data_IF_327400926876
#
_entry.id   IF_327400926876
#
_cell.length_a   1.000
_cell.length_b   1.000
_cell.length_c   1.000
_cell.angle_alpha   90.00
_cell.angle_beta   90.00
_cell.angle_gamma   90.00
#
_symmetry.space_group_name_H-M   'P 1'
#
loop_
_entity.id
_entity.type
_entity.pdbx_description
1 polymer ?
#
# COMPACT_ATOMS: atom_id res chain seq x y z
N UNK A 1 -11.30 -39.18 -6.06
CA UNK A 1 -11.52 -39.18 -4.51
C UNK A 1 -10.23 -38.60 -3.96
N UNK A 2 -9.29 -37.52 -4.84
CA UNK A 2 -7.90 -37.23 -4.46
C UNK A 2 -8.14 -35.44 -3.61
N UNK A 3 -9.21 -34.76 -4.58
CA UNK A 3 -9.56 -33.44 -4.05
C UNK A 3 -9.79 -33.04 -2.29
N UNK A 4 -10.53 -34.30 -1.54
CA UNK A 4 -10.92 -34.05 -0.26
C UNK A 4 -9.93 -34.63 0.59
N UNK A 5 -8.99 -35.06 0.70
CA UNK A 5 -7.97 -35.20 1.47
C UNK A 5 -6.69 -33.95 1.25
N UNK A 6 -6.47 -33.78 0.20
CA UNK A 6 -5.84 -32.07 0.05
C UNK A 6 -6.75 -30.88 0.70
N UNK A 7 -7.94 -30.84 0.62
CA UNK A 7 -8.85 -30.13 1.56
C UNK A 7 -8.65 -29.91 2.90
N UNK A 8 -8.67 -31.29 3.18
CA UNK A 8 -8.68 -31.45 5.05
C UNK A 8 -7.17 -31.23 5.37
N UNK A 9 -6.19 -32.02 4.72
CA UNK A 9 -4.56 -31.01 5.50
C UNK A 9 -4.66 -29.50 5.23
N UNK A 10 -5.56 -28.98 4.14
CA UNK A 10 -4.90 -27.20 4.47
C UNK A 10 -5.99 -26.56 5.30
N UNK A 11 -7.15 -27.09 5.57
CA UNK A 11 -7.80 -26.92 6.80
C UNK A 11 -7.42 -27.19 8.08
N UNK A 12 -6.47 -28.16 8.10
CA UNK A 12 -5.77 -28.67 9.47
C UNK A 12 -4.68 -27.59 9.35
N UNK A 13 -3.76 -26.93 8.24
CA UNK A 13 -2.86 -26.35 8.21
C UNK A 13 -3.10 -25.43 8.44
N UNK A 14 -4.12 -24.33 8.53
CA UNK A 14 -4.59 -23.27 8.66
C UNK A 14 -5.36 -23.30 9.67
N UNK A 15 -5.96 -24.13 10.69
CA UNK A 15 -6.42 -24.55 12.06
C UNK A 15 -5.31 -24.15 13.17
N UNK A 16 -4.23 -25.03 12.41
CA UNK A 16 -3.37 -24.76 13.50
C UNK A 16 -2.00 -23.61 13.54
N UNK A 17 -2.30 -23.17 12.11
CA UNK A 17 -1.50 -21.56 11.92
C UNK A 17 -2.41 -20.13 12.87
N UNK A 18 -3.53 -20.75 12.97
CA UNK A 18 -4.49 -19.85 13.44
C UNK A 18 -4.27 -19.84 15.54
N UNK A 19 -4.13 -21.55 15.17
CA UNK A 19 -3.58 -21.75 17.05
C UNK A 19 -2.36 -21.45 18.01
N UNK A 20 -1.36 -21.76 16.72
CA UNK A 20 0.12 -20.95 17.05
C UNK A 20 -0.24 -19.07 17.28
N UNK A 21 -0.96 -18.45 16.85
CA UNK A 21 -1.25 -17.10 17.05
C UNK A 21 -2.22 -16.83 18.05
N UNK A 22 -2.76 -17.86 18.20
CA UNK A 22 -3.79 -17.41 19.95
C UNK A 22 -2.99 -18.07 21.17
N UNK A 23 -1.86 -18.53 20.91
CA UNK A 23 -1.76 -18.79 22.44
C UNK A 23 -1.28 -18.07 23.16
N UNK A 24 -0.35 -17.25 22.47
CA UNK A 24 0.86 -16.41 23.54
C UNK A 24 0.15 -14.67 23.83
N UNK A 25 -1.02 -14.96 23.44
CA UNK A 25 -1.98 -13.72 23.39
C UNK A 25 -2.53 -13.97 24.57
N UNK A 26 -3.16 -14.82 25.13
CA UNK A 26 -3.91 -15.34 26.28
C UNK A 26 -2.81 -15.31 27.55
N UNK A 27 -1.76 -15.82 27.03
CA UNK A 27 -0.44 -15.81 28.21
C UNK A 27 -0.14 -14.46 28.97
N UNK A 28 -0.21 -13.33 27.61
CA UNK A 28 0.36 -12.06 27.83
C UNK A 28 -0.64 -11.51 28.44
N UNK A 29 -2.03 -11.36 27.97
CA UNK A 29 -3.41 -10.63 29.02
C UNK A 29 -3.61 -11.47 29.99
N UNK A 30 -2.97 -12.48 30.84
CA UNK A 30 -3.22 -12.80 32.17
C UNK A 30 -2.33 -11.97 32.97
N UNK A 31 -0.92 -11.84 32.52
CA UNK A 31 0.38 -11.18 32.83
C UNK A 31 -0.08 -9.27 33.20
N UNK A 32 -0.64 -9.14 32.65
CA UNK A 32 -1.40 -7.65 31.80
C UNK A 32 -2.41 -6.58 33.38
N UNK A 33 -2.56 -7.10 33.87
CA UNK A 33 -3.72 -6.96 34.98
C UNK A 33 -3.82 -6.57 36.32
N UNK A 34 -2.11 -6.52 36.53
CA UNK A 34 -2.08 -6.19 37.93
C UNK A 34 -1.34 -4.71 38.01
N UNK A 35 -0.91 -4.39 36.81
CA UNK A 35 -0.33 -2.69 37.48
C UNK A 35 -0.57 -2.02 36.21
N UNK A 36 -1.89 -1.47 35.69
CA UNK A 36 -2.16 -0.44 35.18
C UNK A 36 -1.74 0.76 35.72
N UNK A 37 -0.60 1.58 35.73
CA UNK A 37 -0.66 3.27 35.96
C UNK A 37 -0.93 3.42 35.18
N UNK A 38 -2.11 4.58 34.90
CA UNK A 38 -2.81 5.34 33.81
C UNK A 38 -1.21 5.78 33.01
N UNK A 39 -0.63 5.09 32.31
CA UNK A 39 0.43 6.15 31.19
C UNK A 39 -0.73 7.22 30.73
N UNK A 40 0.37 8.61 31.37
CA UNK A 40 -0.42 9.80 30.94
C UNK A 40 -0.41 9.65 29.67
N UNK A 41 -1.82 10.11 29.23
CA UNK A 41 -2.39 10.10 27.55
C UNK A 41 -1.04 10.81 26.95
N UNK A 42 -0.40 12.07 27.45
CA UNK A 42 0.68 13.10 27.24
C UNK A 42 1.82 12.70 26.81
N UNK A 43 2.25 11.50 26.63
CA UNK A 43 3.36 10.74 26.96
C UNK A 43 3.19 9.88 25.51
N UNK A 44 1.87 9.65 24.96
CA UNK A 44 1.57 9.08 23.86
C UNK A 44 2.26 9.76 22.22
N UNK A 45 2.34 11.17 22.84
CA UNK A 45 2.31 11.99 21.73
C UNK A 45 3.78 12.79 21.87
N UNK A 46 4.18 12.60 22.64
CA UNK A 46 6.00 12.74 23.29
C UNK A 46 6.68 12.61 21.34
N UNK A 47 7.16 13.97 21.17
CA UNK A 47 7.83 13.99 19.95
C UNK A 47 8.95 13.39 20.31
N UNK A 48 9.45 11.84 19.51
CA UNK A 48 10.42 11.76 19.40
C UNK A 48 11.51 11.47 18.36
N UNK A 49 10.85 11.81 16.96
CA UNK A 49 11.54 12.01 16.20
C UNK A 49 11.30 12.35 14.87
N UNK A 50 11.45 12.02 13.32
CA UNK A 50 10.98 12.35 11.99
C UNK A 50 11.67 11.04 11.37
N UNK A 51 11.16 10.33 10.45
CA UNK A 51 11.54 9.52 9.49
C UNK A 51 10.93 9.78 8.01
N UNK A 52 11.98 9.55 7.19
CA UNK A 52 11.83 9.53 6.10
C UNK A 52 12.55 8.59 5.20
N UNK A 53 11.17 8.22 3.85
CA UNK A 53 11.68 7.00 3.69
C UNK A 53 11.54 7.32 1.71
N UNK A 54 11.82 6.12 1.54
CA UNK A 54 11.48 5.64 -0.50
C UNK A 54 11.29 4.29 -0.29
N UNK A 55 10.20 3.90 -1.80
CA UNK A 55 9.99 2.26 -1.84
C UNK A 55 10.45 2.50 -2.83
N UNK A 56 11.60 1.20 -2.54
CA UNK A 56 12.56 0.61 -3.54
C UNK A 56 11.70 -0.53 -4.58
N UNK A 57 10.67 -1.46 -3.75
CA UNK A 57 9.43 -2.11 -4.55
C UNK A 57 9.15 -1.77 -6.05
N UNK A 58 8.95 -0.66 -5.46
CA UNK A 58 7.76 0.38 -6.74
C UNK A 58 9.07 0.84 -7.58
N UNK A 59 10.12 1.30 -7.62
CA UNK A 59 11.56 1.15 -8.74
C UNK A 59 11.35 0.22 -9.20
N UNK A 60 11.73 -1.62 -8.70
CA UNK A 60 11.29 -2.51 -9.15
C UNK A 60 11.40 -2.86 -10.11
N UNK A 61 9.40 -2.76 -9.89
CA UNK A 61 8.67 -3.41 -10.67
C UNK A 61 8.81 -2.75 -12.12
N UNK A 62 9.21 -1.05 -12.08
CA UNK A 62 9.33 -0.65 -13.14
C UNK A 62 10.53 -1.26 -14.10
N UNK A 63 11.25 -1.85 -13.47
CA UNK A 63 12.27 -2.57 -15.00
C UNK A 63 11.31 -4.18 -15.08
N UNK A 64 10.19 -4.61 -14.87
CA UNK A 64 10.04 -5.82 -15.36
C UNK A 64 8.40 -5.51 -15.83
N UNK A 65 7.84 -4.66 -14.93
CA UNK A 65 6.17 -4.38 -15.74
C UNK A 65 6.01 -3.07 -16.24
N UNK A 66 5.01 -2.87 -16.76
CA UNK A 66 4.29 -1.77 -17.76
C UNK A 66 3.86 -0.54 -17.14
N UNK A 67 4.24 -0.55 -15.93
CA UNK A 67 4.28 0.77 -15.40
C UNK A 67 4.94 0.88 -14.03
N UNK A 68 5.60 2.33 -13.35
CA UNK A 68 6.44 3.01 -12.73
C UNK A 68 5.89 3.52 -11.78
N UNK A 69 6.07 3.00 -10.63
CA UNK A 69 5.75 3.88 -9.28
C UNK A 69 6.70 4.28 -8.23
N UNK A 70 7.45 5.31 -7.82
CA UNK A 70 7.89 6.03 -7.28
C UNK A 70 7.06 6.54 -5.88
N UNK A 71 7.83 6.32 -4.73
CA UNK A 71 7.02 6.93 -3.38
C UNK A 71 7.99 7.52 -2.61
N UNK A 72 7.90 8.79 -1.71
CA UNK A 72 8.66 8.87 -1.00
C UNK A 72 7.17 9.15 0.19
N UNK A 73 8.05 8.93 1.61
CA UNK A 73 7.06 9.45 2.99
C UNK A 73 8.04 9.50 3.64
N UNK A 74 7.19 11.23 4.68
CA UNK A 74 7.33 11.32 5.59
C UNK A 74 6.78 10.96 7.25
N UNK A 75 7.32 10.73 8.21
CA UNK A 75 6.53 10.13 9.48
C UNK A 75 6.73 10.71 10.34
N UNK A 76 6.32 10.74 11.52
CA UNK A 76 6.51 11.75 12.53
C UNK A 76 6.69 10.58 13.80
N UNK A 77 7.58 10.67 14.61
CA UNK A 77 7.43 9.55 15.90
C UNK A 77 7.03 10.06 17.03
N UNK A 78 5.47 10.10 17.36
CA UNK A 78 4.94 10.24 18.81
C UNK A 78 5.23 8.75 19.46
N UNK A 79 5.87 8.98 20.68
CA UNK A 79 6.05 8.13 21.64
C UNK A 79 6.36 6.64 21.35
N UNK A 80 7.19 6.56 20.33
CA UNK A 80 7.24 5.29 19.40
C UNK A 80 6.39 4.33 19.29
N UNK A 81 5.86 4.48 19.31
CA UNK A 81 3.69 3.82 19.22
C UNK A 81 2.91 4.47 17.62
N UNK A 82 3.00 5.65 18.07
CA UNK A 82 2.07 6.11 16.53
C UNK A 82 2.83 6.95 15.75
N UNK A 83 2.88 6.76 14.62
CA UNK A 83 3.67 7.28 13.51
C UNK A 83 2.63 8.01 12.36
N UNK A 84 1.88 9.50 12.50
CA UNK A 84 1.12 9.91 11.44
C UNK A 84 2.62 10.06 10.23
N UNK A 85 2.22 9.53 9.16
CA UNK A 85 3.02 9.71 7.72
C UNK A 85 2.10 10.32 6.72
N UNK A 86 3.07 11.10 6.04
CA UNK A 86 2.29 11.52 4.41
C UNK A 86 3.14 10.72 3.45
N UNK A 87 2.83 10.64 2.52
CA UNK A 87 3.44 9.84 1.10
C UNK A 87 2.95 10.36 0.09
N UNK A 88 3.95 10.64 -1.00
CA UNK A 88 3.92 11.44 -2.05
C UNK A 88 4.67 10.94 -3.65
N UNK A 89 3.76 9.99 -4.45
CA UNK A 89 4.67 9.24 -5.33
C UNK A 89 4.37 10.12 -6.46
N UNK A 90 5.13 9.40 -7.56
CA UNK A 90 4.81 9.54 -8.57
C UNK A 90 4.62 8.18 -9.63
N UNK A 91 3.30 7.86 -10.72
CA UNK A 91 3.35 6.47 -11.63
C UNK A 91 3.46 7.19 -12.66
N UNK A 92 3.74 6.77 -13.64
CA UNK A 92 3.41 6.30 -15.18
C UNK A 92 3.13 5.01 -15.34
N UNK A 93 2.39 5.11 -16.09
CA UNK A 93 1.87 3.55 -16.90
C UNK A 93 1.79 3.53 -18.60
N UNK A 94 2.25 3.21 -19.34
CA UNK A 94 2.35 3.01 -20.78
C UNK A 94 2.04 1.59 -21.17
N UNK A 95 0.85 1.20 -21.45
CA UNK A 95 0.77 -0.37 -21.91
C UNK A 95 0.04 -0.39 -22.97
N UNK A 96 -0.45 -2.01 -23.48
CA UNK A 96 -0.68 -1.90 -24.97
C UNK A 96 -1.37 -3.19 -24.60
N UNK A 97 -2.63 -3.23 -25.02
CA UNK A 97 -3.24 -4.95 -24.21
C UNK A 97 -3.36 -5.62 -25.71
N UNK A 98 -2.65 -6.68 -25.33
CA UNK A 98 -2.09 -7.43 -25.91
C UNK A 98 -3.43 -8.45 -27.15
N UNK A 99 -4.40 -8.36 -26.47
CA UNK A 99 -5.96 -9.45 -26.61
C UNK A 99 -6.62 -7.85 -28.08
N UNK A 100 -6.58 -6.68 -27.77
CA UNK A 100 -7.66 -5.66 -28.04
C UNK A 100 -6.61 -5.04 -28.99
N UNK A 101 -5.54 -5.01 -28.97
CA UNK A 101 -4.47 -3.64 -29.25
C UNK A 101 -4.58 -2.17 -28.68
N UNK A 102 -5.37 -2.08 -27.91
CA UNK A 102 -5.85 -0.55 -27.46
C UNK A 102 -4.99 -0.27 -25.97
N UNK A 103 -3.94 1.06 -26.93
CA UNK A 103 -2.83 1.70 -26.00
C UNK A 103 -3.80 2.60 -24.98
N UNK A 104 -2.86 2.49 -23.82
CA UNK A 104 -3.14 3.53 -22.53
C UNK A 104 -2.29 4.03 -22.20
N UNK A 105 -2.06 5.43 -21.92
CA UNK A 105 -0.90 5.96 -21.10
C UNK A 105 -0.92 6.67 -19.84
N UNK A 106 -0.54 7.08 -18.84
CA UNK A 106 -0.88 8.09 -18.01
C UNK A 106 0.43 8.57 -17.15
N UNK A 107 0.67 9.51 -16.99
CA UNK A 107 1.43 9.94 -16.15
C UNK A 107 1.19 10.77 -14.84
N UNK A 108 1.20 10.73 -13.55
CA UNK A 108 0.93 11.87 -12.70
C UNK A 108 1.35 11.18 -11.38
N UNK A 109 1.20 12.42 -10.54
CA UNK A 109 1.26 12.59 -9.38
C UNK A 109 0.18 12.04 -8.54
N UNK A 110 0.62 11.39 -7.17
CA UNK A 110 -0.54 10.92 -5.68
C UNK A 110 0.56 11.31 -4.89
N UNK A 111 -0.86 11.02 -3.92
CA UNK A 111 -1.00 11.22 -2.53
C UNK A 111 -1.71 10.62 -1.60
N UNK A 112 -1.10 10.47 -0.15
CA UNK A 112 -1.61 9.86 0.42
C UNK A 112 -0.76 10.40 1.85
N UNK A 113 -2.44 10.11 3.12
CA UNK A 113 -1.75 10.06 4.42
C UNK A 113 -2.34 9.72 5.57
N UNK A 114 -1.87 9.49 6.66
CA UNK A 114 -2.42 8.44 7.55
C UNK A 114 -1.17 7.84 8.64
N UNK A 115 -1.41 7.20 9.50
CA UNK A 115 -0.21 6.43 9.97
C UNK A 115 -0.14 5.16 10.38
N UNK A 116 0.72 4.72 10.78
CA UNK A 116 1.25 3.83 11.35
C UNK A 116 1.34 3.10 12.81
N UNK A 117 1.28 2.41 13.28
CA UNK A 117 0.94 1.84 14.89
C UNK A 117 1.46 0.61 15.26
N UNK A 118 2.68 1.01 16.07
CA UNK A 118 3.49 -0.06 16.82
C UNK A 118 2.94 -0.77 17.64
N UNK A 119 2.66 -2.09 17.39
CA UNK A 119 2.56 -3.09 18.33
C UNK A 119 3.12 -3.86 19.50
N UNK A 120 4.43 -3.32 18.91
CA UNK A 120 5.86 -3.76 20.00
C UNK A 120 6.28 -2.72 20.76
N UNK A 121 6.12 -1.71 20.83
CA UNK A 121 6.26 -0.68 22.05
C UNK A 121 5.59 -1.09 23.50
N UNK A 122 6.39 -1.58 24.39
CA UNK A 122 6.15 -1.84 25.82
C UNK A 122 6.82 -0.98 26.53
N UNK A 123 6.16 -0.51 27.85
CA UNK A 123 7.51 -0.10 29.11
C UNK A 123 8.69 -1.07 29.49
N UNK A 124 8.64 -1.96 29.20
CA UNK A 124 9.98 -3.07 29.32
C UNK A 124 11.03 -2.43 27.58
N UNK A 125 10.07 -2.23 26.40
CA UNK A 125 10.83 -1.74 25.15
C UNK A 125 10.55 -0.72 24.92
N UNK A 126 10.84 0.13 25.22
CA UNK A 126 10.11 1.65 24.90
C UNK A 126 10.44 2.17 23.67
N UNK A 127 11.70 1.20 22.60
CA UNK A 127 12.09 1.78 21.75
C UNK A 127 12.27 0.79 21.01
N UNK A 128 11.59 -0.18 20.22
CA UNK A 128 12.22 -1.61 19.82
C UNK A 128 13.24 -1.42 18.63
N UNK A 129 14.06 -1.80 18.20
CA UNK A 129 14.65 -1.74 17.25
C UNK A 129 14.27 -2.72 15.94
N UNK A 130 13.55 -3.69 16.17
CA UNK A 130 12.83 -4.10 14.85
C UNK A 130 11.23 -3.92 15.53
N UNK A 131 10.49 -3.64 14.89
CA UNK A 131 8.70 -3.91 15.52
C UNK A 131 7.92 -4.26 14.14
N UNK A 132 6.63 -4.71 14.84
CA UNK A 132 5.43 -4.94 13.56
C UNK A 132 4.94 -3.83 14.36
N UNK A 133 4.04 -3.38 13.07
CA UNK A 133 3.03 -2.30 12.73
C UNK A 133 1.49 -2.31 11.82
N UNK A 134 0.76 -1.81 12.15
CA UNK A 134 -0.29 -1.87 11.23
C UNK A 134 -0.29 -0.33 10.78
N UNK A 135 -0.96 -0.37 9.50
CA UNK A 135 -1.31 1.53 9.22
C UNK A 135 -2.24 1.26 8.55
N UNK A 136 -3.01 2.29 8.35
CA UNK A 136 -4.06 3.03 7.91
C UNK A 136 -3.55 4.06 6.89
N UNK A 137 -4.09 4.04 5.65
CA UNK A 137 -3.98 5.28 4.90
C UNK A 137 -5.44 5.41 4.08
N UNK A 138 -5.33 7.16 3.68
CA UNK A 138 -6.40 7.00 2.87
C UNK A 138 -5.54 8.27 1.55
N UNK A 139 -6.06 7.69 0.50
CA UNK A 139 -4.89 7.86 -1.12
C UNK A 139 -5.93 8.79 -1.96
N UNK A 140 -5.17 9.77 -2.50
CA UNK A 140 -6.00 10.22 -3.87
C UNK A 140 -5.01 10.84 -4.93
N UNK A 141 -5.46 10.97 -6.40
CA UNK A 141 -4.95 11.36 -7.16
C UNK A 141 -5.62 11.95 -8.50
N UNK A 142 -5.38 12.80 -8.82
CA UNK A 142 -6.08 13.71 -9.89
C UNK A 142 -5.00 13.61 -11.46
N UNK A 143 -5.31 12.84 -12.56
CA UNK A 143 -4.41 12.68 -13.36
C UNK A 143 -5.47 12.65 -14.35
N UNK A 144 -4.42 12.59 -16.02
CA UNK A 144 -5.25 12.16 -16.96
C UNK A 144 -4.47 11.48 -17.77
N UNK A 145 -5.29 10.67 -18.81
CA UNK A 145 -5.23 9.29 -19.65
C UNK A 145 -5.21 9.43 -20.94
N UNK A 146 -5.11 8.64 -21.80
CA UNK A 146 -4.83 8.90 -23.74
C UNK A 146 -5.78 7.30 -23.26
N UNK A 147 -6.19 6.70 -24.19
CA UNK A 147 -6.92 6.07 -24.59
C UNK A 147 -6.72 5.99 -26.52
N UNK A 148 -6.06 4.63 -26.84
CA UNK A 148 -5.93 4.70 -28.28
C UNK A 148 -6.44 3.51 -28.58
N UNK A 149 -7.61 3.29 -29.48
CA UNK A 149 -7.81 2.06 -30.21
C UNK A 149 -7.27 2.01 -31.63
N UNK A 150 -7.21 0.89 -32.43
CA UNK A 150 -6.72 0.07 -33.28
C UNK A 150 -7.40 0.66 -34.53
N UNK A 151 -7.23 1.06 -35.32
CA UNK A 151 -8.40 1.21 -36.62
C UNK A 151 -8.87 -0.30 -36.96
N UNK A 152 -10.42 0.06 -36.75
CA UNK A 152 -10.75 -1.25 -37.11
C UNK A 152 -11.54 -0.78 -38.91
N UNK A 153 -11.62 -1.81 -38.92
CA UNK A 153 -12.36 -1.50 -40.70
C UNK A 153 -13.22 -2.73 -40.88
N UNK A 154 -14.61 -1.77 -40.68
CA UNK A 154 -15.83 -2.63 -41.00
C UNK A 154 -15.58 -4.05 -42.61
N UNK A 155 -15.54 -4.34 -42.78
CA UNK A 155 -15.45 -5.92 -43.90
C UNK A 155 -16.63 -5.49 -44.37
N UNK A 156 -17.70 -5.14 -43.96
CA UNK A 156 -18.95 -5.10 -44.75
C UNK A 156 -19.19 -3.83 -45.59
N UNK A 157 -19.18 -2.87 -44.44
CA UNK A 157 -19.53 -1.33 -44.91
C UNK A 157 -18.42 -0.70 -45.47
N UNK A 158 -17.63 -1.29 -45.67
CA UNK A 158 -15.93 -0.20 -45.56
C UNK A 158 -15.24 0.99 -44.71
N UNK A 159 -16.30 0.91 -43.82
CA UNK A 159 -16.28 2.17 -43.04
C UNK A 159 -14.73 2.04 -41.94
N UNK A 160 -13.83 2.90 -41.62
CA UNK A 160 -12.84 2.72 -40.73
C UNK A 160 -13.13 3.56 -39.11
N UNK A 161 -13.23 2.89 -38.26
CA UNK A 161 -13.44 3.44 -36.93
C UNK A 161 -11.85 3.64 -35.92
N UNK A 162 -11.77 4.73 -35.75
CA UNK A 162 -10.63 4.64 -34.47
C UNK A 162 -11.01 5.80 -33.48
N UNK A 163 -10.85 5.40 -32.18
CA UNK A 163 -10.88 5.65 -31.06
C UNK A 163 -9.63 6.67 -30.59
N UNK A 164 -9.18 7.92 -30.63
CA UNK A 164 -8.22 8.60 -29.99
C UNK A 164 -8.86 9.30 -29.02
N UNK A 165 -8.76 9.10 -27.88
CA UNK A 165 -8.93 9.90 -26.77
C UNK A 165 -7.67 10.53 -26.10
N UNK A 166 -7.54 11.76 -25.91
CA UNK A 166 -6.23 12.55 -24.99
C UNK A 166 -6.82 13.27 -24.00
N UNK A 167 -5.99 13.28 -23.03
CA UNK A 167 -6.33 14.33 -22.25
C UNK A 167 -7.78 14.02 -20.99
N UNK A 168 -7.86 12.69 -20.85
CA UNK A 168 -9.02 12.81 -20.66
C UNK A 168 -9.00 12.36 -18.81
N UNK A 169 -9.62 13.38 -18.00
CA UNK A 169 -9.60 13.47 -16.30
C UNK A 169 -10.44 12.47 -15.75
N UNK A 170 -9.23 11.81 -15.17
CA UNK A 170 -9.33 10.93 -13.97
C UNK A 170 -9.38 11.49 -12.75
N UNK A 171 -9.81 10.65 -11.97
CA UNK A 171 -9.61 11.25 -10.89
C UNK A 171 -9.92 9.96 -9.56
N UNK A 172 -9.10 9.33 -8.85
CA UNK A 172 -9.69 8.37 -7.60
C UNK A 172 -9.37 8.66 -6.00
N UNK A 173 -10.16 8.14 -4.88
CA UNK A 173 -9.78 8.78 -3.74
C UNK A 173 -10.54 7.12 -3.38
N UNK A 174 -9.00 6.43 -2.30
CA UNK A 174 -8.75 4.91 -2.05
C UNK A 174 -8.54 4.99 -0.77
N UNK A 175 -8.73 3.72 0.13
CA UNK A 175 -8.00 3.56 1.79
C UNK A 175 -7.41 2.38 1.46
N UNK A 176 -6.01 2.35 2.30
CA UNK A 176 -5.46 1.45 2.53
C UNK A 176 -5.35 0.87 3.59
N UNK A 177 -5.43 -0.49 3.95
CA UNK A 177 -4.93 -1.26 5.66
C UNK A 177 -4.11 -1.84 5.15
N UNK A 178 -3.29 -2.38 6.31
CA UNK A 178 -1.75 -3.17 6.54
C UNK A 178 -1.04 -3.47 7.23
N UNK A 179 -0.32 -4.37 7.42
CA UNK A 179 0.35 -4.76 8.12
C UNK A 179 2.24 -4.65 7.43
N UNK A 180 3.33 -4.62 8.42
CA UNK A 180 4.27 -3.97 7.96
C UNK A 180 5.76 -4.37 9.29
N UNK A 181 6.66 -4.61 8.62
CA UNK A 181 7.63 -5.13 9.40
C UNK A 181 9.15 -3.80 9.91
N UNK A 182 9.09 -3.08 10.40
CA UNK A 182 10.22 -2.65 10.22
C UNK A 182 12.10 -2.83 10.98
N UNK A 183 12.94 -2.80 10.56
CA UNK A 183 14.21 -3.87 10.91
C UNK A 183 15.31 -2.70 10.88
N UNK A 184 16.17 -2.42 12.05
CA UNK A 184 16.91 -1.90 12.25
C UNK A 184 18.47 -2.08 11.39
N UNK A 185 18.97 -1.61 10.53
CA UNK A 185 19.94 -2.44 10.12
C UNK A 185 21.61 -1.85 10.46
N UNK A 186 21.29 -0.56 10.30
CA UNK A 186 22.35 0.29 10.99
C UNK A 186 21.91 1.56 11.88
N UNK A 187 22.53 2.50 12.82
CA UNK A 187 22.13 3.41 13.40
C UNK A 187 21.46 4.77 12.68
N UNK A 188 20.04 4.66 12.77
CA UNK A 188 19.00 5.57 11.68
C UNK A 188 18.44 4.74 10.75
N UNK A 189 18.98 4.00 10.31
CA UNK A 189 18.59 3.02 8.75
C UNK A 189 17.99 1.87 9.49
N UNK A 190 16.82 1.97 8.94
CA UNK A 190 15.75 0.41 9.04
C UNK A 190 15.77 0.29 7.60
N UNK A 191 15.29 -0.92 7.46
CA UNK A 191 14.59 -1.42 6.34
C UNK A 191 13.07 -1.59 6.64
N UNK A 192 11.82 -1.23 5.93
CA UNK A 192 10.49 -1.89 5.61
C UNK A 192 10.12 -2.82 5.15
N UNK A 193 9.05 -3.87 5.29
CA UNK A 193 8.41 -4.66 4.51
C UNK A 193 6.99 -4.56 4.69
N UNK A 194 6.46 -3.92 4.17
CA UNK A 194 4.44 -3.91 4.51
C UNK A 194 3.97 -4.67 2.63
N UNK A 195 2.46 -4.98 3.36
CA UNK A 195 1.59 -5.88 3.03
C UNK A 195 0.06 -4.61 3.00
N UNK A 196 -0.47 -4.29 1.86
CA UNK A 196 -1.29 -3.33 2.08
C UNK A 196 -2.80 -3.56 1.31
N UNK A 197 -3.84 -3.91 1.60
CA UNK A 197 -4.93 -4.23 0.93
C UNK A 197 -5.68 -2.76 1.01
N UNK A 198 -6.02 -2.34 -0.31
CA UNK A 198 -6.56 -0.89 -0.99
C UNK A 198 -8.23 -1.18 -1.36
N UNK A 199 -8.56 -0.89 -0.71
CA UNK A 199 -10.43 -0.39 -1.42
C UNK A 199 -10.63 1.01 -1.96
N UNK A 200 -11.12 0.61 -3.14
CA UNK A 200 -11.58 2.01 -3.94
C UNK A 200 -12.63 2.74 -3.35
N UNK A 201 -12.74 4.22 -2.85
CA UNK A 201 -14.22 4.58 -2.63
C UNK A 201 -15.06 5.06 -3.45
N UNK A 202 -14.49 6.10 -4.41
CA UNK A 202 -14.59 6.80 -5.53
C UNK A 202 -13.99 6.70 -6.81
N UNK A 203 -14.80 6.82 -8.05
CA UNK A 203 -13.94 7.60 -8.94
C UNK A 203 -14.43 8.43 -9.57
N UNK A 204 -14.07 8.84 -10.22
CA UNK A 204 -14.43 10.24 -11.64
C UNK A 204 -13.89 9.67 -12.79
N UNK A 205 -14.96 9.40 -13.56
CA UNK A 205 -14.15 8.61 -15.16
C UNK A 205 -15.13 9.88 -16.01
N UNK A 206 -15.02 10.29 -17.08
CA UNK A 206 -15.80 10.76 -18.27
C UNK A 206 -16.24 9.89 -19.13
N UNK A 207 -17.77 10.10 -19.51
CA UNK A 207 -18.68 9.36 -20.40
C UNK A 207 -17.73 8.87 -21.50
N UNK A 208 -17.77 7.90 -21.53
CA UNK A 208 -17.42 6.74 -22.93
C UNK A 208 -15.97 6.18 -23.21
N UNK A 209 -15.41 6.54 -21.06
CA UNK A 209 -13.51 6.22 -21.52
C UNK A 209 -13.49 5.36 -19.91
N UNK A 210 -12.90 4.09 -19.82
CA UNK A 210 -12.67 3.34 -18.76
C UNK A 210 -11.16 3.45 -18.29
N UNK A 211 -10.56 4.34 -17.04
CA UNK A 211 -9.35 3.82 -16.71
C UNK A 211 -9.05 2.57 -16.27
N UNK A 212 -7.82 2.41 -17.24
CA UNK A 212 -7.63 1.28 -17.13
C UNK A 212 -6.39 0.85 -15.76
N UNK A 213 -5.76 1.91 -15.39
CA UNK A 213 -4.76 2.00 -14.55
C UNK A 213 -5.03 3.40 -13.34
N UNK A 214 -5.03 3.23 -12.37
CA UNK A 214 -5.02 4.48 -11.16
C UNK A 214 -3.83 4.99 -10.89
N UNK A 215 -3.16 6.18 -11.50
CA UNK A 215 -1.44 6.38 -10.08
C UNK A 215 -1.81 6.15 -9.01
N UNK A 216 -0.85 5.60 -8.13
CA UNK A 216 -1.17 4.92 -6.79
C UNK A 216 -1.58 4.38 -6.37
N UNK A 217 -2.63 3.50 -6.75
CA UNK A 217 -3.62 2.27 -6.42
C UNK A 217 -3.34 1.30 -7.42
N UNK A 218 -3.15 1.01 -8.53
CA UNK A 218 -2.67 0.26 -9.81
C UNK A 218 -4.30 0.00 -10.97
N UNK A 219 -3.94 -1.55 -11.04
CA UNK A 219 -5.36 -1.77 -12.02
C UNK A 219 -6.34 -1.19 -11.57
N UNK A 220 -7.59 -0.93 -12.04
CA UNK A 220 -8.33 -0.34 -12.07
C UNK A 220 -9.64 -1.63 -11.55
N UNK A 221 -9.59 -1.79 -10.38
CA UNK A 221 -10.27 -2.79 -9.69
C UNK A 221 -11.04 -1.92 -8.18
N UNK A 222 -11.85 -2.78 -7.69
CA UNK A 222 -12.57 -2.01 -6.09
C UNK A 222 -11.59 -2.39 -5.62
N UNK A 223 -10.95 -3.35 -5.69
CA UNK A 223 -9.97 -3.78 -4.16
C UNK A 223 -8.38 -4.27 -5.16
N UNK A 224 -7.40 -4.36 -4.14
CA UNK A 224 -6.13 -4.30 -4.72
C UNK A 224 -4.95 -4.46 -3.86
N UNK A 225 -4.37 -6.03 -3.76
CA UNK A 225 -3.47 -5.53 -3.01
C UNK A 225 -2.08 -5.29 -3.77
N UNK A 226 -1.61 -4.48 -2.47
CA UNK A 226 0.05 -4.38 -2.65
C UNK A 226 1.37 -4.39 -1.65
N UNK A 227 2.33 -4.61 -2.10
CA UNK A 227 3.76 -5.12 -1.25
C UNK A 227 4.55 -3.65 -1.51
N UNK A 228 4.94 -3.05 -0.64
CA UNK A 228 6.41 -2.26 -0.62
C UNK A 228 8.01 -2.74 0.32
N UNK A 229 8.77 -2.21 -0.79
CA UNK A 229 9.98 -2.58 0.75
C UNK A 229 10.91 -1.70 0.27
N UNK A 230 10.65 -0.63 1.90
CA UNK A 230 11.09 0.62 1.89
C UNK A 230 12.34 0.85 2.42
N UNK A 231 13.34 2.03 2.25
CA UNK A 231 14.21 2.29 2.70
C UNK A 231 14.20 3.26 4.04
N UNK A 232 13.79 3.37 5.05
CA UNK A 232 13.60 4.54 6.17
C UNK A 232 14.96 5.11 6.80
N UNK A 233 15.17 6.09 6.82
CA UNK A 233 16.06 6.96 7.93
C UNK A 233 15.68 8.01 9.25
N UNK A 234 15.74 7.03 10.17
CA UNK A 234 14.94 7.81 11.29
C UNK A 234 15.98 9.07 11.78
N UNK A 235 15.70 10.24 11.92
CA UNK A 235 15.54 11.26 12.49
C UNK A 235 15.90 11.57 14.35
N UNK A 236 16.03 11.05 15.11
CA UNK A 236 16.16 10.97 16.69
C UNK A 236 15.89 12.32 17.10
N UNK A 237 14.88 13.21 17.84
CA UNK A 237 14.91 14.30 18.85
C UNK A 237 15.58 13.84 19.87
N UNK A 238 16.11 14.71 20.24
CA UNK A 238 16.95 14.99 21.89
C UNK A 238 16.31 15.47 22.81
#
# INVERSE_FOLDING_TARGET
MSTSITMRILSYILLSSILLVATPQYAVAQARDKQEKKENFWQLFALKGFGLSTDLLGCAYSLIGEGISTEFAAEVNLGNRLYPAVEAGWAWCNTTDASTGIKYNTNAPYYKAGFNYNFMTSRKAPNPKHYIYGLVRVGWTNFKYDVKTPTITDPVWGGTVALDLKDVNGACLWGEIGAGIKVNIVKGFYMGWSVRYRMRFTEKQTENSRMWYIPGYGINQNTSFGGTYSLIYDIPIK
#
